data_IF_248853121346
#
_entry.id   IF_248853121346
#
_cell.length_a   1.000
_cell.length_b   1.000
_cell.length_c   1.000
_cell.angle_alpha   90.00
_cell.angle_beta   90.00
_cell.angle_gamma   90.00
#
_symmetry.space_group_name_H-M   'P 1'
#
loop_
_entity.id
_entity.type
_entity.pdbx_description
1 polymer ?
#
# COMPACT_ATOMS: atom_id res chain seq x y z
N UNK A 1 36.41 39.22 22.62
CA UNK A 1 36.97 38.33 22.15
C UNK A 1 36.20 36.87 22.79
N UNK A 2 35.17 35.89 21.93
CA UNK A 2 34.28 34.87 22.66
C UNK A 2 35.16 33.63 21.61
N UNK A 3 36.14 33.20 22.05
CA UNK A 3 36.64 31.67 21.23
C UNK A 3 36.25 31.05 20.61
N UNK A 4 35.44 30.73 20.17
CA UNK A 4 34.27 29.81 19.70
C UNK A 4 35.15 28.16 18.96
N UNK A 5 35.11 27.16 20.00
CA UNK A 5 35.90 26.28 20.38
C UNK A 5 35.07 25.22 19.20
N UNK A 6 36.44 24.77 18.23
CA UNK A 6 35.26 23.71 17.28
C UNK A 6 35.32 22.95 17.21
N UNK A 7 35.10 22.13 18.51
CA UNK A 7 34.23 20.89 18.87
C UNK A 7 32.70 20.20 18.29
N UNK A 8 31.79 21.50 18.89
CA UNK A 8 30.11 20.83 18.35
C UNK A 8 30.21 20.72 16.83
N UNK A 9 30.69 20.67 16.46
CA UNK A 9 30.46 20.62 14.34
C UNK A 9 30.10 19.33 13.80
N UNK A 10 31.06 18.58 14.37
CA UNK A 10 31.54 17.21 13.86
C UNK A 10 30.36 16.41 14.39
N UNK A 11 29.97 16.71 15.42
CA UNK A 11 28.51 15.96 15.97
C UNK A 11 27.20 16.13 15.41
N UNK A 12 26.85 17.28 15.59
CA UNK A 12 26.08 17.90 15.08
C UNK A 12 25.58 17.61 13.25
N UNK A 13 26.63 17.61 12.11
CA UNK A 13 26.56 17.28 11.16
C UNK A 13 26.57 15.80 11.27
N UNK A 14 27.38 14.70 12.11
CA UNK A 14 26.73 13.04 12.31
C UNK A 14 25.06 12.53 12.76
N UNK A 15 24.71 14.05 13.40
CA UNK A 15 23.43 13.92 13.87
C UNK A 15 22.19 14.15 12.46
N UNK A 16 22.78 15.15 11.94
CA UNK A 16 21.65 15.31 10.62
C UNK A 16 21.53 14.52 9.25
N UNK A 17 23.10 14.51 9.68
CA UNK A 17 22.88 13.28 8.71
C UNK A 17 22.17 11.87 8.82
N UNK A 18 22.20 11.67 9.91
CA UNK A 18 21.10 9.88 10.30
C UNK A 18 19.79 10.64 10.06
N UNK A 19 19.34 11.90 10.14
CA UNK A 19 17.65 12.47 10.47
C UNK A 19 18.02 12.13 8.57
N UNK A 20 18.53 12.81 8.00
CA UNK A 20 17.98 12.68 6.39
C UNK A 20 18.57 11.45 6.07
N UNK A 21 18.76 10.36 6.58
CA UNK A 21 19.25 8.86 6.11
C UNK A 21 17.87 7.90 6.76
N UNK A 22 17.36 8.72 7.75
CA UNK A 22 15.99 8.07 7.97
C UNK A 22 14.39 8.86 7.23
N UNK A 23 14.64 9.85 7.10
CA UNK A 23 13.45 10.61 6.18
C UNK A 23 13.81 9.60 4.77
N UNK A 24 15.05 9.53 4.51
CA UNK A 24 14.90 9.05 3.14
C UNK A 24 14.31 7.14 2.91
N UNK A 25 14.76 6.64 4.41
CA UNK A 25 14.58 5.71 4.73
C UNK A 25 13.07 5.36 4.54
N UNK A 26 12.30 6.06 5.08
CA UNK A 26 11.06 5.69 5.23
C UNK A 26 10.39 6.66 3.80
N UNK A 27 11.17 7.46 3.01
CA UNK A 27 10.11 8.24 1.93
C UNK A 27 10.38 6.64 0.97
N UNK A 28 11.61 6.03 0.57
CA UNK A 28 11.69 4.66 0.03
C UNK A 28 10.81 3.34 0.57
N UNK A 29 10.27 3.13 1.47
CA UNK A 29 9.42 2.27 2.29
C UNK A 29 8.14 2.70 2.13
N UNK A 30 7.71 3.60 1.77
CA UNK A 30 6.24 4.04 1.14
C UNK A 30 6.39 3.68 -0.01
N UNK A 31 6.87 3.76 -0.68
CA UNK A 31 7.19 3.51 -2.22
C UNK A 31 7.22 2.44 -3.05
N UNK A 32 7.82 1.19 -2.04
CA UNK A 32 7.39 -0.02 -1.98
C UNK A 32 6.49 -0.68 -1.57
N UNK A 33 5.83 0.08 -0.56
CA UNK A 33 4.27 -0.14 0.17
C UNK A 33 3.43 0.18 -1.35
N UNK A 34 3.29 0.98 -1.82
CA UNK A 34 3.04 0.95 -3.27
C UNK A 34 2.59 0.54 -3.89
N UNK A 35 3.89 -0.08 -4.36
CA UNK A 35 4.26 -1.76 -5.32
C UNK A 35 3.75 -2.61 -4.60
N UNK A 36 3.47 -3.05 -3.62
CA UNK A 36 3.37 -4.25 -3.31
C UNK A 36 2.15 -4.91 -3.10
N UNK A 37 1.00 -3.91 -2.93
CA UNK A 37 -0.65 -3.99 -3.20
C UNK A 37 -0.65 -4.90 -4.51
N UNK A 38 0.47 -4.85 -5.64
CA UNK A 38 0.49 -5.99 -6.74
C UNK A 38 0.50 -6.92 -6.50
N UNK A 39 0.99 -7.57 -5.76
CA UNK A 39 1.75 -9.38 -4.88
C UNK A 39 0.62 -9.45 -3.89
N UNK A 40 0.25 -8.23 -2.95
CA UNK A 40 -0.33 -8.52 -1.71
C UNK A 40 -1.81 -9.35 -2.10
N UNK A 41 -2.16 -9.24 -3.60
CA UNK A 41 -3.79 -9.48 -3.73
C UNK A 41 -3.75 -10.53 -4.73
N UNK A 42 -2.73 -10.75 -4.66
CA UNK A 42 -2.15 -12.66 -5.08
C UNK A 42 -2.64 -13.50 -4.54
N UNK A 43 -0.94 -12.78 -2.94
CA UNK A 43 -0.97 -13.75 -2.29
C UNK A 43 -2.09 -13.85 -1.04
N UNK A 44 -2.94 -13.32 -0.85
CA UNK A 44 -4.20 -13.44 -0.06
C UNK A 44 -5.54 -13.93 -1.02
N UNK A 45 -5.19 -13.63 -2.42
CA UNK A 45 -6.23 -14.30 -2.98
C UNK A 45 -7.63 -13.43 -3.03
N UNK A 46 -7.48 -12.47 -2.69
CA UNK A 46 -8.50 -11.47 -2.72
C UNK A 46 -8.51 -10.32 -3.92
N UNK A 47 -9.44 -10.32 -4.29
CA UNK A 47 -9.77 -9.16 -5.33
C UNK A 47 -9.46 -7.45 -5.01
N UNK A 48 -8.79 -6.80 -5.93
CA UNK A 48 -8.71 -5.20 -5.06
C UNK A 48 -10.19 -4.47 -6.39
N UNK A 49 -10.38 -4.12 -4.94
CA UNK A 49 -11.75 -2.89 -5.24
C UNK A 49 -11.48 -2.43 -6.47
N UNK A 50 -10.38 -1.68 -6.35
CA UNK A 50 -9.99 -0.50 -7.00
C UNK A 50 -9.83 -0.75 -8.58
N UNK A 51 -8.99 -1.91 -9.03
CA UNK A 51 -9.06 -2.82 -10.20
C UNK A 51 -10.17 -2.94 -10.30
N UNK A 52 -11.13 -3.57 -9.94
CA UNK A 52 -12.32 -3.83 -10.29
C UNK A 52 -12.68 -2.45 -10.83
N UNK A 53 -13.05 -1.64 -9.89
CA UNK A 53 -14.13 -0.14 -10.76
C UNK A 53 -13.18 0.42 -11.81
N UNK A 54 -11.64 0.04 -11.95
CA UNK A 54 -10.57 0.44 -13.35
C UNK A 54 -11.55 -0.77 -14.21
N UNK A 55 -11.57 -1.48 -14.05
CA UNK A 55 -11.80 -2.90 -15.18
C UNK A 55 -13.35 -2.55 -15.57
N UNK A 56 -14.20 -2.25 -14.31
CA UNK A 56 -15.86 -1.87 -14.72
C UNK A 56 -15.97 -0.42 -15.97
N UNK A 57 -14.67 0.63 -15.64
CA UNK A 57 -14.66 2.11 -16.72
C UNK A 57 -14.67 1.64 -17.75
N UNK A 58 -13.09 0.44 -17.98
CA UNK A 58 -12.58 0.39 -19.41
C UNK A 58 -13.34 -0.39 -20.14
N UNK A 59 -14.17 -1.65 -19.64
CA UNK A 59 -14.95 -2.23 -20.51
C UNK A 59 -16.46 -2.35 -20.24
N UNK A 60 -16.76 -1.79 -19.25
CA UNK A 60 -18.62 -1.62 -19.15
C UNK A 60 -18.89 -0.17 -18.57
N UNK A 61 -18.69 0.50 -19.69
CA UNK A 61 -18.99 2.01 -18.97
C UNK A 61 -20.56 2.27 -18.84
N UNK A 62 -21.20 1.87 -19.53
CA UNK A 62 -22.31 1.75 -19.32
C UNK A 62 -23.21 0.96 -17.89
N UNK A 63 -22.26 0.36 -17.31
CA UNK A 63 -22.64 -0.30 -15.98
C UNK A 63 -22.43 0.42 -14.64
N UNK A 64 -22.97 0.72 -13.40
CA UNK A 64 -22.60 1.13 -12.70
C UNK A 64 -22.01 0.07 -11.70
N UNK A 65 -20.47 0.26 -11.04
CA UNK A 65 -19.66 -0.59 -10.44
C UNK A 65 -20.20 -0.77 -9.11
N UNK A 66 -20.61 -1.87 -8.54
CA UNK A 66 -21.17 -2.56 -7.73
C UNK A 66 -20.39 -2.13 -6.37
N UNK A 67 -20.94 -1.30 -4.67
CA UNK A 67 -20.48 -1.65 -4.07
C UNK A 67 -19.08 -1.81 -3.32
N UNK A 68 -18.26 -1.71 -2.84
CA UNK A 68 -17.16 -2.14 -2.11
C UNK A 68 -17.90 -3.25 -1.09
N UNK A 69 -18.59 -3.43 -0.49
CA UNK A 69 -19.11 -4.81 0.52
C UNK A 69 -19.85 -5.97 -0.25
N UNK A 70 -20.85 -5.30 -1.30
CA UNK A 70 -21.54 -6.07 -2.64
C UNK A 70 -20.13 -6.87 -3.15
N UNK A 71 -19.25 -6.39 -3.70
CA UNK A 71 -17.77 -6.95 -4.19
C UNK A 71 -17.17 -7.74 -3.64
N UNK A 72 -16.97 -7.44 -2.03
CA UNK A 72 -16.26 -8.33 -0.81
C UNK A 72 -16.99 -9.71 -0.84
N UNK A 73 -18.54 -9.29 -0.44
CA UNK A 73 -19.83 -10.48 -0.16
C UNK A 73 -19.93 -11.12 -1.01
N UNK A 74 -19.52 -11.12 -2.14
CA UNK A 74 -19.63 -11.91 -3.54
C UNK A 74 -18.36 -12.87 -3.87
N UNK A 75 -16.77 -12.04 -3.48
CA UNK A 75 -15.78 -12.85 -3.80
C UNK A 75 -15.81 -13.33 -2.24
N UNK A 76 -16.34 -13.20 -1.42
CA UNK A 76 -16.06 -14.36 -0.48
C UNK A 76 -16.90 -15.37 -0.63
N UNK A 77 -18.26 -15.21 -1.20
CA UNK A 77 -19.27 -15.99 -1.53
C UNK A 77 -18.60 -17.12 -2.79
N UNK A 78 -18.34 -17.00 -3.56
CA UNK A 78 -17.49 -17.69 -4.95
C UNK A 78 -15.89 -18.56 -3.68
N UNK A 79 -15.36 -17.65 -3.13
CA UNK A 79 -14.51 -18.80 -2.48
C UNK A 79 -14.36 -19.58 -1.50
N UNK A 80 -15.56 -18.88 -0.80
CA UNK A 80 -15.76 -19.84 0.45
C UNK A 80 -17.69 -20.51 0.49
N UNK A 81 -18.52 -19.67 -0.04
CA UNK A 81 -19.43 -20.78 -0.30
C UNK A 81 -20.20 -21.69 -0.72
N UNK A 82 -18.94 -22.44 -1.57
CA UNK A 82 -18.76 -23.68 -2.61
C UNK A 82 -18.82 -24.67 -1.10
N UNK A 83 -19.52 -24.68 -0.45
CA UNK A 83 -19.61 -25.77 0.77
C UNK A 83 -21.30 -26.06 0.95
N UNK A 84 -21.95 -25.81 -0.16
CA UNK A 84 -23.58 -25.88 0.43
C UNK A 84 -24.09 -26.49 -0.62
N UNK A 85 -23.06 -27.66 -1.48
CA UNK A 85 -23.04 -28.71 -2.53
C UNK A 85 -23.05 -29.70 -1.40
N UNK A 86 -23.59 -29.99 -0.35
CA UNK A 86 -23.38 -31.41 0.60
C UNK A 86 -24.77 -32.27 -0.56
N UNK A 87 -24.44 -33.04 -1.29
CA UNK A 87 -25.07 -34.18 -1.62
C UNK A 87 -25.34 -35.27 -0.88
#
# INVERSE_FOLDING_TARGET
MKEKLPHTDKEQKSFKSKIVWLEALASNLVQIYRRSDRFFHLLVGMPSYDKYVEHMRQNHPDKIPKSQREFFKEAMEAKYGAGRNKC
#
